data_IF_897275186169
#
_entry.id   IF_897275186169
#
_cell.length_a   1.000
_cell.length_b   1.000
_cell.length_c   1.000
_cell.angle_alpha   90.00
_cell.angle_beta   90.00
_cell.angle_gamma   90.00
#
_symmetry.space_group_name_H-M   'P 1'
#
loop_
_entity.id
_entity.type
_entity.pdbx_description
1 polymer ?
#
# COMPACT_ATOMS: atom_id res chain seq x y z
N UNK A 1 -6.45 2.79 3.22
CA UNK A 1 -7.50 2.12 2.65
C UNK A 1 -8.21 1.62 3.82
N UNK A 2 -9.26 2.38 3.21
CA UNK A 2 -10.24 2.24 5.11
C UNK A 2 -10.71 1.10 5.05
N UNK A 3 -10.87 0.67 6.20
CA UNK A 3 -10.99 -0.74 6.95
C UNK A 3 -12.69 -1.04 6.01
N UNK A 4 -12.88 -1.75 5.61
CA UNK A 4 -14.32 -2.26 5.03
C UNK A 4 -14.89 -1.72 3.22
N UNK A 5 -14.16 -1.30 2.33
CA UNK A 5 -13.43 -1.10 1.34
C UNK A 5 -12.98 -1.68 -0.12
N UNK A 6 -13.44 -2.99 -0.28
CA UNK A 6 -12.45 -3.75 -0.92
C UNK A 6 -12.47 -3.05 -2.33
N UNK A 7 -12.92 -1.77 -2.78
CA UNK A 7 -13.23 -1.54 -3.96
C UNK A 7 -12.10 -0.38 -3.64
N UNK A 8 -11.04 0.02 -3.03
CA UNK A 8 -10.29 1.20 -3.40
C UNK A 8 -8.51 0.50 -3.51
N UNK A 9 -9.03 -1.22 -3.32
CA UNK A 9 -7.68 -1.80 -3.62
C UNK A 9 -7.50 -1.90 -4.98
N UNK A 10 -8.55 -2.37 -6.26
CA UNK A 10 -8.20 -2.00 -7.56
C UNK A 10 -6.83 -1.98 -8.42
N UNK A 11 -6.43 -0.63 -7.89
CA UNK A 11 -5.09 -0.10 -8.53
C UNK A 11 -3.87 -1.33 -7.92
N UNK A 12 -4.08 -1.55 -6.66
CA UNK A 12 -2.78 -2.47 -6.07
C UNK A 12 -3.08 -3.63 -6.61
N UNK A 13 -4.21 -4.14 -6.52
CA UNK A 13 -4.46 -5.57 -6.98
C UNK A 13 -4.15 -5.79 -8.61
N UNK A 14 -4.26 -4.86 -9.64
CA UNK A 14 -3.62 -4.58 -10.79
C UNK A 14 -2.51 -4.89 -11.18
N UNK A 15 -1.82 -4.17 -10.06
CA UNK A 15 -0.63 -3.84 -10.34
C UNK A 15 0.27 -5.23 -10.09
N UNK A 16 -0.52 -5.98 -8.97
CA UNK A 16 0.43 -7.20 -8.45
C UNK A 16 -0.07 -8.51 -9.06
N UNK A 17 -1.05 -8.45 -9.48
CA UNK A 17 -1.45 -9.53 -10.83
C UNK A 17 -0.46 -9.34 -12.25
N UNK A 18 -0.35 -7.72 -12.54
CA UNK A 18 0.25 -7.94 -13.65
C UNK A 18 1.89 -8.36 -13.56
N UNK A 19 2.55 -8.12 -12.44
CA UNK A 19 4.13 -8.30 -11.31
C UNK A 19 3.85 -9.76 -11.48
N UNK A 20 3.16 -10.49 -11.31
CA UNK A 20 2.55 -12.21 -10.95
C UNK A 20 3.39 -12.63 -12.41
N UNK A 21 1.99 -12.12 -12.87
CA UNK A 21 2.74 -12.71 -14.65
C UNK A 21 3.50 -12.40 -15.72
N UNK A 22 3.99 -11.27 -15.48
CA UNK A 22 5.33 -10.68 -16.72
C UNK A 22 6.11 -10.73 -15.95
N UNK A 23 6.59 -11.11 -14.63
CA UNK A 23 7.89 -11.02 -13.97
C UNK A 23 7.59 -12.17 -13.68
N UNK A 24 6.89 -12.39 -11.86
CA UNK A 24 7.57 -13.57 -11.30
C UNK A 24 7.30 -15.01 -11.82
N UNK A 25 6.36 -15.22 -12.41
CA UNK A 25 6.23 -16.52 -13.18
C UNK A 25 6.82 -16.82 -13.81
N UNK A 26 7.54 -15.86 -14.94
CA UNK A 26 8.09 -16.16 -16.24
C UNK A 26 9.74 -15.74 -15.95
N UNK A 27 10.54 -15.63 -14.66
CA UNK A 27 11.55 -15.41 -14.64
C UNK A 27 11.93 -16.39 -13.17
N UNK A 28 13.45 -17.33 -13.49
CA UNK A 28 13.88 -18.00 -12.48
C UNK A 28 14.92 -17.22 -12.11
N UNK A 29 14.84 -16.35 -10.47
CA UNK A 29 15.59 -15.53 -9.76
C UNK A 29 17.05 -16.89 -9.36
N UNK A 30 18.34 -16.16 -9.70
CA UNK A 30 19.47 -17.33 -9.54
C UNK A 30 19.94 -16.57 -8.25
N UNK A 31 19.49 -15.27 -7.55
CA UNK A 31 19.47 -15.00 -5.95
C UNK A 31 19.31 -13.90 -5.96
N UNK A 32 19.52 -13.07 -4.49
CA UNK A 32 18.44 -11.73 -4.47
C UNK A 32 18.93 -10.20 -4.91
N UNK A 33 20.36 -10.96 -5.30
CA UNK A 33 20.98 -9.18 -6.29
C UNK A 33 20.11 -9.34 -7.71
N UNK A 34 20.12 -10.13 -8.50
CA UNK A 34 19.11 -10.78 -9.15
C UNK A 34 18.07 -10.23 -9.80
N UNK A 35 17.42 -10.59 -8.42
CA UNK A 35 16.01 -10.41 -8.63
C UNK A 35 16.05 -8.83 -8.14
N UNK A 36 16.53 -8.05 -7.58
CA UNK A 36 16.83 -6.73 -7.44
C UNK A 36 16.66 -5.94 -8.55
N UNK A 37 17.62 -6.11 -9.55
CA UNK A 37 18.01 -5.85 -10.82
C UNK A 37 16.81 -6.09 -11.55
N UNK A 38 15.95 -6.97 -11.72
CA UNK A 38 15.16 -7.66 -12.99
C UNK A 38 13.84 -6.97 -12.26
N UNK A 39 13.92 -6.73 -10.75
CA UNK A 39 12.53 -6.35 -10.43
C UNK A 39 12.64 -4.61 -10.91
N UNK A 40 13.52 -4.11 -10.65
CA UNK A 40 14.10 -2.56 -10.67
C UNK A 40 13.79 -2.23 -12.58
N UNK A 41 14.59 -3.56 -13.68
CA UNK A 41 14.25 -2.93 -14.90
C UNK A 41 12.64 -3.14 -15.34
N UNK A 42 11.85 -4.10 -14.58
CA UNK A 42 10.54 -3.84 -14.85
C UNK A 42 9.93 -2.89 -13.86
N UNK A 43 9.76 -2.60 -13.21
CA UNK A 43 9.17 -1.27 -12.55
C UNK A 43 9.42 -0.11 -13.42
N UNK A 44 10.71 0.48 -13.93
CA UNK A 44 10.97 1.03 -15.06
C UNK A 44 10.32 1.15 -16.17
N UNK A 45 9.98 -0.37 -16.95
CA UNK A 45 9.19 -0.49 -18.15
C UNK A 45 8.18 -0.17 -18.06
N UNK A 46 7.50 -0.57 -16.97
CA UNK A 46 5.86 -0.35 -16.72
C UNK A 46 5.64 0.74 -16.21
N UNK A 47 6.63 1.65 -15.58
CA UNK A 47 6.39 3.03 -15.35
C UNK A 47 6.33 4.02 -16.44
N UNK A 48 7.45 3.72 -17.85
CA UNK A 48 8.14 4.61 -18.29
C UNK A 48 7.13 4.45 -19.68
N UNK A 49 7.60 3.02 -20.22
CA UNK A 49 7.16 2.32 -22.01
C UNK A 49 5.49 2.25 -21.87
N UNK A 50 4.86 1.31 -20.63
CA UNK A 50 3.96 1.10 -20.78
C UNK A 50 2.15 2.18 -20.64
N UNK A 51 1.26 2.04 -22.13
CA UNK A 51 0.83 3.00 -22.28
C UNK A 51 -0.94 2.23 -21.06
N UNK A 52 -1.28 2.75 -19.80
CA UNK A 52 -2.66 1.85 -19.55
C UNK A 52 -3.56 2.33 -19.60
N UNK A 53 -4.76 1.74 -19.87
CA UNK A 53 -6.37 1.84 -20.50
C UNK A 53 -7.15 2.83 -18.96
N UNK A 54 -6.37 2.45 -17.77
CA UNK A 54 -6.99 3.37 -16.58
C UNK A 54 -6.58 4.89 -16.86
N UNK A 55 -5.68 5.20 -17.11
CA UNK A 55 -4.80 6.46 -17.18
C UNK A 55 -5.35 7.29 -18.83
N UNK A 56 -6.07 6.25 -19.23
CA UNK A 56 -6.43 6.90 -21.12
C UNK A 56 -5.39 6.63 -21.84
N UNK A 57 -4.69 5.23 -21.94
CA UNK A 57 -3.38 4.86 -22.56
C UNK A 57 -2.25 6.31 -22.59
N UNK A 58 -2.06 6.59 -21.13
CA UNK A 58 -0.62 7.00 -20.75
C UNK A 58 0.14 6.59 -19.91
N UNK A 59 1.28 6.58 -20.05
CA UNK A 59 2.56 6.26 -19.30
C UNK A 59 2.04 6.36 -17.61
N UNK A 60 2.54 5.43 -16.33
CA UNK A 60 2.40 6.21 -15.21
C UNK A 60 3.34 7.69 -15.07
N UNK A 61 4.27 7.40 -15.65
CA UNK A 61 5.00 9.29 -15.62
C UNK A 61 4.28 10.10 -16.61
N UNK A 62 3.51 9.52 -17.73
CA UNK A 62 3.29 10.59 -18.75
C UNK A 62 1.98 10.98 -17.70
N UNK A 63 1.07 10.31 -17.41
CA UNK A 63 -0.02 10.73 -16.46
C UNK A 63 0.22 11.29 -14.87
N UNK A 64 0.86 10.90 -14.47
CA UNK A 64 1.71 11.64 -13.05
C UNK A 64 2.69 13.64 -13.46
N UNK A 65 3.34 13.32 -14.65
CA UNK A 65 3.39 14.60 -15.18
C UNK A 65 2.24 15.93 -15.07
N UNK A 66 0.96 15.43 -15.90
CA UNK A 66 0.25 16.02 -15.98
C UNK A 66 -1.18 16.04 -14.82
N UNK A 67 -0.82 14.98 -14.14
CA UNK A 67 -1.21 15.74 -12.47
C UNK A 67 -1.11 17.41 -12.00
N UNK A 68 -1.91 17.85 -11.97
CA UNK A 68 -1.90 19.29 -11.57
C UNK A 68 -0.68 19.49 -9.43
N UNK A 69 0.00 20.02 -8.96
CA UNK A 69 0.75 19.72 -8.11
C UNK A 69 0.50 20.03 -6.81
N UNK A 70 -0.89 20.77 -6.46
CA UNK A 70 -1.66 20.68 -5.56
C UNK A 70 -2.51 19.60 -4.75
N UNK A 71 -2.89 18.17 -6.14
CA UNK A 71 -3.47 17.18 -5.83
C UNK A 71 -2.01 16.06 -5.41
N UNK A 72 -0.95 15.82 -5.97
CA UNK A 72 0.37 15.54 -6.30
C UNK A 72 0.56 15.54 -4.96
N UNK A 73 0.17 15.07 -3.79
CA UNK A 73 1.14 14.65 -2.29
C UNK A 73 2.30 13.45 -2.71
N UNK A 74 3.66 13.99 -3.04
CA UNK A 74 4.44 13.34 -3.02
C UNK A 74 3.95 11.60 -1.63
N UNK A 75 4.32 10.61 -2.37
CA UNK A 75 3.99 9.74 -0.95
C UNK A 75 5.46 10.15 -0.26
N UNK A 76 5.35 10.82 1.19
CA UNK A 76 6.41 11.11 1.90
C UNK A 76 6.88 9.77 1.84
N UNK A 77 8.55 9.54 1.72
CA UNK A 77 9.55 8.90 2.25
C UNK A 77 9.08 8.70 4.12
N UNK A 78 8.31 7.47 4.50
CA UNK A 78 8.25 7.32 5.82
C UNK A 78 9.32 6.26 5.88
N UNK A 79 10.38 7.10 6.13
CA UNK A 79 11.45 6.41 6.75
C UNK A 79 11.31 6.22 8.49
N UNK A 80 10.72 5.04 8.26
CA UNK A 80 10.77 4.14 9.76
C UNK A 80 10.27 3.22 9.77
N UNK A 81 11.52 2.39 8.92
CA UNK A 81 11.85 0.64 9.27
C UNK A 81 12.11 1.28 11.10
N UNK A 82 11.10 0.06 12.00
CA UNK A 82 11.10 0.06 13.16
C UNK A 82 10.65 0.97 14.42
N UNK A 83 9.79 0.82 15.19
CA UNK A 83 8.64 -0.78 15.72
C UNK A 83 7.59 -0.16 15.90
N UNK A 84 6.52 -1.32 16.32
CA UNK A 84 5.43 -1.07 16.80
C UNK A 84 5.63 -1.34 18.74
N UNK A 85 5.96 -0.55 19.19
CA UNK A 85 5.13 -0.36 20.75
C UNK A 85 4.02 -0.59 20.73
N UNK A 86 3.83 -1.94 21.58
CA UNK A 86 2.07 -2.45 21.72
C UNK A 86 2.31 -1.85 23.40
N UNK A 87 1.04 -1.45 23.95
CA UNK A 87 0.66 -1.17 25.39
C UNK A 87 0.85 0.45 25.75
N UNK A 88 -0.94 1.48 25.59
CA UNK A 88 -1.19 2.22 26.34
C UNK A 88 -1.79 1.82 27.80
N UNK A 89 -1.59 2.36 28.89
CA UNK A 89 -1.84 2.18 30.43
C UNK A 89 -3.02 2.65 30.27
N UNK A 90 -3.94 2.03 31.03
CA UNK A 90 -5.44 1.98 31.48
C UNK A 90 -5.59 3.56 32.12
N UNK A 91 -6.79 4.34 31.33
CA UNK A 91 -7.11 5.55 31.72
C UNK A 91 -8.20 5.41 33.25
N UNK A 92 -7.24 6.17 34.67
CA UNK A 92 -7.97 5.67 35.79
C UNK A 92 -9.33 6.17 35.23
N UNK A 93 -10.34 5.85 35.81
CA UNK A 93 -12.19 6.57 35.61
C UNK A 93 -12.60 5.57 36.48
N UNK A 94 -12.85 6.24 38.03
CA UNK A 94 -14.06 6.04 39.11
C UNK A 94 -15.27 5.68 38.66
N UNK A 95 -16.13 4.65 38.72
CA UNK A 95 -17.70 4.90 38.63
C UNK A 95 -18.27 4.36 39.57
N UNK A 96 -18.67 5.06 40.57
CA UNK A 96 -19.33 4.89 41.78
C UNK A 96 -21.49 4.46 41.09
N UNK A 97 -20.96 3.17 41.05
CA UNK A 97 -22.72 2.49 40.87
C UNK A 97 -22.86 1.39 41.65
N UNK A 98 -23.37 1.66 42.75
CA UNK A 98 -23.75 1.02 44.13
C UNK A 98 -25.23 0.54 43.59
N UNK A 99 -24.86 -1.20 43.52
CA UNK A 99 -26.23 -1.95 43.45
C UNK A 99 -26.62 -2.74 44.79
N UNK A 100 -28.07 -2.57 44.66
CA UNK A 100 -28.87 -2.59 45.73
C UNK A 100 -29.14 -4.19 45.92
N UNK A 101 -28.50 -4.76 47.27
CA UNK A 101 -28.81 -6.12 47.50
C UNK A 101 -30.46 -6.52 48.02
N UNK A 102 -30.62 -7.98 46.93
CA UNK A 102 -31.72 -8.52 47.30
C UNK A 102 -31.45 -9.58 48.32
N UNK A 103 -32.18 -9.39 49.80
CA UNK A 103 -32.29 -10.27 50.38
C UNK A 103 -32.88 -11.18 49.99
N UNK A 104 -32.51 -12.60 50.62
CA UNK A 104 -33.52 -14.25 50.50
C UNK A 104 -32.29 -15.04 51.72
#
# INVERSE_FOLDING_TARGET
>A
IAPGKPMQNGFVESFNGRMRDELLNEALFRNIAHARDLIAAWVTDYNTERPHSALGYQTPVGFAANLNPAIARPAARDESSARRAIAQPAPTGVNKNQAPVAVG
#
